data_IF_587650786044
#
_entry.id   IF_587650786044
#
_cell.length_a   1.000
_cell.length_b   1.000
_cell.length_c   1.000
_cell.angle_alpha   90.00
_cell.angle_beta   90.00
_cell.angle_gamma   90.00
#
_symmetry.space_group_name_H-M   'P 1'
#
loop_
_entity.id
_entity.type
_entity.pdbx_description
1 polymer ?
#
# COMPACT_ATOMS: atom_id res chain seq x y z
N UNK A 1 -3.40 9.88 -13.66
CA UNK A 1 -3.92 9.91 -12.61
C UNK A 1 -2.60 9.74 -11.00
N UNK A 2 -1.89 8.80 -10.79
CA UNK A 2 -0.79 8.78 -9.88
C UNK A 2 0.10 9.56 -10.02
N UNK A 3 0.45 9.28 -11.48
CA UNK A 3 1.76 10.58 -12.18
C UNK A 3 1.38 11.63 -12.19
N UNK A 4 -0.20 12.33 -12.56
CA UNK A 4 -0.47 13.83 -12.25
C UNK A 4 -0.14 14.52 -10.79
N UNK A 5 -0.72 13.53 -9.87
CA UNK A 5 -0.67 13.64 -8.38
C UNK A 5 0.37 14.18 -7.76
N UNK A 6 1.58 12.98 -8.03
CA UNK A 6 2.50 13.10 -7.76
C UNK A 6 3.58 14.23 -8.60
N UNK A 7 3.32 14.23 -9.59
CA UNK A 7 3.99 15.26 -10.45
C UNK A 7 5.58 14.97 -11.13
N UNK A 8 5.41 13.17 -10.89
CA UNK A 8 6.74 12.44 -11.15
C UNK A 8 6.40 11.37 -11.98
N UNK A 9 7.00 10.99 -13.52
CA UNK A 9 6.77 10.49 -14.36
C UNK A 9 7.25 8.99 -14.07
N UNK A 10 8.27 9.11 -13.53
CA UNK A 10 9.29 7.71 -12.75
C UNK A 10 8.60 7.40 -11.44
N UNK A 11 7.33 7.75 -10.88
CA UNK A 11 7.27 7.30 -9.87
C UNK A 11 6.18 5.58 -10.26
N UNK A 12 6.13 5.52 -11.50
CA UNK A 12 5.66 3.84 -11.18
C UNK A 12 6.63 3.09 -11.71
N UNK A 13 7.64 3.31 -11.99
CA UNK A 13 8.44 2.58 -11.82
C UNK A 13 9.34 2.48 -10.97
N UNK A 14 9.52 3.30 -9.97
CA UNK A 14 9.72 3.31 -8.86
C UNK A 14 8.88 2.60 -7.80
N UNK A 15 7.29 2.56 -7.45
CA UNK A 15 6.71 1.88 -6.73
C UNK A 15 6.70 0.11 -7.60
N UNK A 16 7.09 0.19 -8.66
CA UNK A 16 7.18 -1.65 -8.58
C UNK A 16 8.70 -2.09 -8.65
N UNK A 17 9.19 -1.50 -8.04
CA UNK A 17 10.81 -1.26 -6.93
C UNK A 17 10.62 -1.63 -5.82
N UNK A 18 9.57 -0.76 -4.79
CA UNK A 18 9.20 0.12 -4.21
C UNK A 18 10.42 -0.32 -3.00
N UNK A 19 10.89 -1.68 -3.10
CA UNK A 19 11.70 -2.51 -1.71
C UNK A 19 12.91 -2.05 -1.84
N UNK A 20 13.54 -1.93 -2.72
CA UNK A 20 14.79 -0.86 -3.15
C UNK A 20 14.98 -0.03 -3.47
N UNK A 21 13.33 0.87 -4.17
CA UNK A 21 13.56 2.14 -4.68
C UNK A 21 14.60 2.97 -3.84
N UNK A 22 15.08 4.51 -3.92
CA UNK A 22 15.16 5.56 -2.75
C UNK A 22 14.61 6.57 -2.47
N UNK A 23 12.95 6.27 -3.48
CA UNK A 23 12.19 7.04 -3.66
C UNK A 23 11.55 7.65 -2.69
N UNK A 24 11.28 6.54 -1.88
CA UNK A 24 10.54 6.19 -0.44
C UNK A 24 10.92 5.67 1.11
N UNK A 25 10.41 6.55 1.62
CA UNK A 25 10.99 6.51 3.13
C UNK A 25 10.59 4.91 3.34
N UNK A 26 11.55 4.23 4.64
CA UNK A 26 11.13 3.05 5.37
C UNK A 26 10.01 3.14 5.54
N UNK A 27 9.22 3.86 6.69
CA UNK A 27 7.79 3.98 7.08
C UNK A 27 7.01 3.89 5.61
N UNK A 28 6.99 4.45 4.58
CA UNK A 28 6.33 4.01 3.29
C UNK A 28 5.89 2.71 3.08
N UNK A 29 7.40 2.11 2.59
CA UNK A 29 7.76 0.93 2.27
C UNK A 29 7.15 -0.11 3.03
N UNK A 30 7.09 0.29 4.44
CA UNK A 30 6.38 -0.68 5.40
C UNK A 30 4.63 -0.68 5.41
N UNK A 31 4.46 0.47 4.50
CA UNK A 31 2.68 0.56 4.35
C UNK A 31 2.71 -0.57 2.67
N UNK A 32 3.47 0.01 1.94
CA UNK A 32 3.61 -0.42 0.77
C UNK A 32 3.93 -2.42 0.52
N UNK A 33 4.66 -2.49 1.62
CA UNK A 33 4.36 -3.98 1.91
C UNK A 33 3.27 -4.71 2.63
N UNK A 34 2.03 -4.12 3.57
CA UNK A 34 1.30 -4.84 4.07
C UNK A 34 0.39 -4.53 3.17
N UNK A 35 0.22 -3.19 2.35
CA UNK A 35 -1.22 -3.47 1.10
C UNK A 35 -0.70 -4.34 0.10
N UNK A 36 0.82 -4.62 -0.62
CA UNK A 36 1.18 -5.82 -1.31
C UNK A 36 0.11 -7.05 -0.76
N UNK A 37 0.78 -7.27 0.86
CA UNK A 37 0.12 -8.82 1.44
C UNK A 37 -1.38 -8.99 1.32
N UNK A 38 -2.20 -7.59 1.94
CA UNK A 38 -3.53 -7.29 2.03
C UNK A 38 -4.19 -7.95 0.79
N UNK A 39 -3.17 -7.31 -0.65
CA UNK A 39 -4.21 -7.39 -1.43
C UNK A 39 -4.45 -8.76 -2.37
N UNK A 40 -3.02 -9.56 -2.62
CA UNK A 40 -2.52 -10.22 -3.17
C UNK A 40 -2.89 -11.88 -2.38
N UNK A 41 -2.88 -12.13 -1.25
CA UNK A 41 -2.20 -12.72 0.11
C UNK A 41 -2.78 -12.55 1.19
N UNK A 42 -4.33 -12.13 1.40
CA UNK A 42 -5.04 -11.39 2.68
C UNK A 42 -5.21 -13.06 3.88
N UNK A 43 -4.86 -13.84 3.36
CA UNK A 43 -4.66 -15.77 4.53
C UNK A 43 -3.60 -15.53 4.90
N UNK A 44 -2.52 -14.67 4.38
CA UNK A 44 -1.31 -14.61 4.80
C UNK A 44 -0.87 -13.72 5.99
N UNK A 45 -1.56 -12.37 5.84
CA UNK A 45 -1.60 -11.83 7.02
C UNK A 45 -1.72 -12.19 8.33
N UNK A 46 -0.54 -11.94 9.11
CA UNK A 46 -0.70 -11.93 10.70
C UNK A 46 -0.35 -10.83 11.40
N UNK A 47 -0.53 -11.26 12.50
CA UNK A 47 -0.12 -10.14 13.26
C UNK A 47 1.21 -9.19 13.39
N UNK A 48 2.28 -10.29 13.12
CA UNK A 48 3.66 -9.38 12.66
C UNK A 48 3.59 -8.37 11.90
N UNK A 49 2.56 -8.09 11.01
CA UNK A 49 3.04 -7.69 9.76
C UNK A 49 2.34 -5.87 10.14
N UNK A 50 1.41 -6.43 10.86
CA UNK A 50 0.62 -5.00 11.63
C UNK A 50 2.08 -4.14 13.36
N UNK A 51 2.06 -5.48 13.87
CA UNK A 51 3.62 -4.88 14.89
C UNK A 51 4.60 -3.99 13.69
N UNK A 52 5.06 -4.64 13.23
CA UNK A 52 5.86 -3.64 11.50
C UNK A 52 5.50 -2.46 11.28
N UNK A 53 4.12 -1.85 11.46
CA UNK A 53 3.23 -0.68 11.30
C UNK A 53 4.23 0.30 12.09
N UNK A 54 3.72 -0.51 13.36
CA UNK A 54 3.91 -0.16 15.07
C UNK A 54 4.75 0.41 15.03
N UNK A 55 6.37 -0.56 14.88
CA UNK A 55 7.33 -0.26 14.68
C UNK A 55 8.16 0.72 13.55
N UNK A 56 7.13 1.31 12.82
CA UNK A 56 7.73 2.58 11.96
C UNK A 56 6.57 3.24 12.43
N UNK A 57 6.09 3.26 13.62
CA UNK A 57 5.73 4.57 14.40
C UNK A 57 4.35 5.15 14.07
N UNK A 58 3.50 4.02 13.75
CA UNK A 58 1.83 4.13 12.83
C UNK A 58 1.54 3.91 14.14
N UNK A 59 0.13 4.59 14.84
CA UNK A 59 -0.71 4.52 15.95
C UNK A 59 -1.44 3.76 15.25
N UNK A 60 -2.53 3.16 16.42
CA UNK A 60 -3.38 2.29 16.48
C UNK A 60 -4.56 2.78 15.41
N UNK A 61 -4.95 3.90 15.41
CA UNK A 61 -5.91 4.92 14.49
C UNK A 61 -5.32 4.81 13.01
N UNK A 62 -3.93 5.16 13.05
CA UNK A 62 -3.46 5.07 11.33
C UNK A 62 -3.36 3.76 11.08
N UNK A 63 -3.13 2.63 11.82
CA UNK A 63 -3.19 1.20 11.43
C UNK A 63 -4.46 1.04 11.33
N UNK A 64 -5.67 1.35 11.69
CA UNK A 64 -6.97 1.03 10.69
C UNK A 64 -7.29 1.79 9.47
N UNK A 65 -6.44 3.29 9.41
CA UNK A 65 -7.07 4.08 8.30
C UNK A 65 -5.91 3.50 7.49
N UNK A 66 -4.90 3.32 6.86
CA UNK A 66 -4.15 2.89 6.36
C UNK A 66 -4.64 1.22 5.85
N UNK A 67 -5.49 0.27 6.21
CA UNK A 67 -6.29 -1.04 6.05
C UNK A 67 -7.50 -0.55 5.57
N UNK A 68 -8.13 0.09 5.98
CA UNK A 68 -9.35 0.37 5.61
C UNK A 68 -8.99 1.27 3.87
N UNK A 69 -8.01 2.43 4.27
CA UNK A 69 -8.15 2.54 2.87
C UNK A 69 -7.20 2.11 1.64
N UNK A 70 -6.87 0.59 2.23
CA UNK A 70 -6.13 0.19 0.84
C UNK A 70 -7.17 -1.15 0.61
N UNK A 71 -8.39 -1.32 1.61
CA UNK A 71 -9.08 -2.59 1.05
C UNK A 71 -9.96 -2.16 0.38
N UNK A 72 -10.62 -0.22 0.57
CA UNK A 72 -11.53 0.21 0.01
C UNK A 72 -10.98 0.26 -1.69
N UNK A 73 -9.70 0.80 -1.52
CA UNK A 73 -9.24 0.87 -3.29
C UNK A 73 -8.91 -0.40 -4.16
N UNK A 74 -8.60 -1.76 -3.23
CA UNK A 74 -8.74 -2.75 -3.93
C UNK A 74 -10.03 -2.98 -4.41
N UNK A 75 -10.88 -2.79 -2.92
CA UNK A 75 -12.44 -3.14 -4.58
C UNK A 75 -12.88 -2.47 -5.16
N UNK A 76 -12.34 -0.94 -5.06
CA UNK A 76 -12.95 -0.18 -5.86
C UNK A 76 -12.19 -0.72 -7.65
N UNK A 77 -10.94 -0.93 -7.52
CA UNK A 77 -10.05 -1.48 -8.94
C UNK A 77 -10.78 -2.77 -9.21
N UNK A 78 -11.15 -3.45 -8.44
CA UNK A 78 -10.94 -4.99 -8.67
C UNK A 78 -13.03 -4.59 -9.61
N UNK A 79 -13.88 -3.57 -8.80
CA UNK A 79 -15.06 -3.73 -9.35
C UNK A 79 -15.04 -3.07 -10.50
N UNK A 80 -13.93 -1.80 -11.17
CA UNK A 80 -13.66 -1.16 -12.09
C UNK A 80 -13.46 -2.18 -13.11
N UNK A 81 -12.18 -3.48 -13.07
CA UNK A 81 -11.94 -3.90 -13.82
C UNK A 81 -13.10 -5.05 -14.36
N UNK A 82 -13.80 -5.46 -13.21
CA UNK A 82 -15.10 -6.37 -13.80
C UNK A 82 -15.78 -6.28 -14.14
N UNK A 83 -16.10 -4.83 -14.62
CA UNK A 83 -17.27 -4.01 -15.04
C UNK A 83 -16.67 -3.52 -16.06
N UNK A 84 -15.56 -3.13 -16.93
CA UNK A 84 -14.21 -3.43 -17.71
C UNK A 84 -14.48 -1.29 -17.91
N UNK A 85 -14.67 -0.76 -16.73
CA UNK A 85 -14.48 0.64 -16.46
C UNK A 85 -13.35 1.56 -16.59
#
# INVERSE_FOLDING_TARGET
MLKEISGDESILEELEKYKSSNAFESHLKSILSYAEKLVTNPKSLEKADLEKLKEHGYSEKEIVEINQLIAYTSYTNQTSIGLGL
#
